data_IF_797449506994
#
_entry.id   IF_797449506994
#
_cell.length_a   1.000
_cell.length_b   1.000
_cell.length_c   1.000
_cell.angle_alpha   90.00
_cell.angle_beta   90.00
_cell.angle_gamma   90.00
#
_symmetry.space_group_name_H-M   'P 1'
#
loop_
_entity.id
_entity.type
_entity.pdbx_description
1 polymer ?
#
# COMPACT_ATOMS: atom_id res chain seq x y z
N UNK A 1 -9.76 -22.31 4.81
CA UNK A 1 -10.20 -20.45 5.27
C UNK A 1 -9.49 -19.86 4.45
N UNK A 2 -10.78 -19.57 3.03
CA UNK A 2 -10.22 -18.30 2.64
C UNK A 2 -10.48 -16.99 3.12
N UNK A 3 -9.49 -16.31 3.61
CA UNK A 3 -9.39 -15.25 3.74
C UNK A 3 -9.59 -14.47 2.56
N UNK A 4 -10.58 -13.42 2.40
CA UNK A 4 -10.44 -12.83 1.05
C UNK A 4 -8.94 -11.75 1.00
N UNK A 5 -8.26 -11.83 0.05
CA UNK A 5 -7.00 -11.25 -0.21
C UNK A 5 -7.49 -10.38 -1.77
N UNK A 6 -8.13 -9.55 -1.20
CA UNK A 6 -8.88 -8.45 -2.19
C UNK A 6 -7.97 -7.24 -1.65
N UNK A 7 -6.74 -6.74 -1.08
CA UNK A 7 -6.52 -5.38 -0.46
C UNK A 7 -5.89 -4.96 -1.98
N UNK A 8 -5.19 -5.87 -2.88
CA UNK A 8 -4.77 -4.69 -3.39
C UNK A 8 -5.48 -4.10 -4.92
N UNK A 9 -6.26 -5.02 -5.07
CA UNK A 9 -7.51 -4.18 -5.86
C UNK A 9 -8.37 -2.95 -4.93
N UNK A 10 -8.66 -3.78 -3.87
CA UNK A 10 -9.52 -2.43 -3.23
C UNK A 10 -8.94 -1.21 -2.88
N UNK A 11 -8.00 -1.12 -2.74
CA UNK A 11 -6.78 0.06 -2.84
C UNK A 11 -6.65 0.92 -3.60
N UNK A 12 -6.60 0.03 -4.87
CA UNK A 12 -6.87 0.86 -5.86
C UNK A 12 -7.99 1.43 -6.08
N UNK A 13 -8.90 0.95 -6.40
CA UNK A 13 -10.34 1.53 -6.41
C UNK A 13 -10.39 2.98 -5.34
N UNK A 14 -10.18 2.12 -3.97
CA UNK A 14 -10.40 3.59 -2.97
C UNK A 14 -9.75 4.98 -3.39
N UNK A 15 -8.96 4.99 -4.60
CA UNK A 15 -8.08 5.74 -4.87
C UNK A 15 -8.58 6.93 -5.96
N UNK A 16 -9.19 6.24 -7.15
CA UNK A 16 -9.86 6.73 -8.46
C UNK A 16 -11.46 6.98 -7.97
N UNK A 17 -11.75 6.39 -6.84
CA UNK A 17 -13.20 6.97 -6.50
C UNK A 17 -13.18 7.39 -5.30
N UNK A 18 -14.03 8.72 -4.95
CA UNK A 18 -14.07 8.82 -3.71
C UNK A 18 -14.94 8.30 -2.87
N UNK A 19 -15.47 7.33 -2.55
CA UNK A 19 -16.18 6.83 -1.73
C UNK A 19 -16.43 5.41 -2.52
N UNK A 20 -16.62 4.27 -1.79
CA UNK A 20 -17.42 2.88 -2.15
C UNK A 20 -16.38 1.52 -1.65
N UNK A 21 -17.08 0.73 -1.70
CA UNK A 21 -16.64 -0.57 -1.80
C UNK A 21 -17.56 -1.88 -2.81
N UNK A 22 -17.00 -2.73 -3.15
CA UNK A 22 -17.83 -4.13 -3.37
C UNK A 22 -17.25 -5.10 -2.68
N UNK A 23 -18.61 -6.41 -2.78
CA UNK A 23 -18.37 -7.60 -2.32
C UNK A 23 -18.64 -8.09 -3.18
N UNK A 24 -17.74 -9.22 -3.44
CA UNK A 24 -17.81 -10.70 -4.76
C UNK A 24 -17.79 -11.65 -3.99
N UNK A 25 -18.57 -12.73 -3.94
CA UNK A 25 -18.99 -14.29 -2.81
C UNK A 25 -19.71 -14.29 -3.82
N UNK A 26 -19.75 -15.68 -2.89
CA UNK A 26 -21.45 -16.57 -3.25
C UNK A 26 -22.72 -15.82 -3.30
N UNK A 27 -23.67 -16.11 -4.11
CA UNK A 27 -24.94 -15.26 -4.24
C UNK A 27 -25.59 -15.23 -3.17
N UNK A 28 -25.73 -15.74 -2.42
CA UNK A 28 -26.56 -16.37 -1.17
C UNK A 28 -25.81 -15.19 -0.32
N UNK A 29 -24.91 -15.55 -0.11
CA UNK A 29 -24.23 -14.46 0.90
C UNK A 29 -24.31 -13.14 0.42
N UNK A 30 -23.72 -12.65 -0.80
CA UNK A 30 -24.43 -11.76 -1.62
C UNK A 30 -25.78 -10.51 -1.33
N UNK A 31 -26.37 -11.75 -0.92
CA UNK A 31 -27.83 -11.10 -0.86
C UNK A 31 -27.98 -10.43 0.51
N UNK A 32 -27.49 -11.64 1.46
CA UNK A 32 -27.60 -11.71 3.00
C UNK A 32 -26.51 -10.03 3.21
N UNK A 33 -25.87 -10.22 2.77
CA UNK A 33 -25.07 -8.64 2.81
C UNK A 33 -25.06 -7.28 2.15
N UNK A 34 -26.37 -7.67 1.49
CA UNK A 34 -27.35 -6.46 0.98
C UNK A 34 -28.23 -6.18 2.04
N UNK A 35 -28.78 -7.15 2.42
CA UNK A 35 -30.06 -6.81 3.70
C UNK A 35 -29.45 -6.59 4.62
N UNK A 36 -28.24 -6.26 5.01
CA UNK A 36 -27.70 -6.30 6.34
C UNK A 36 -27.25 -5.18 6.14
N UNK A 37 -26.49 -4.18 5.14
CA UNK A 37 -26.33 -3.01 4.77
C UNK A 37 -27.09 -1.88 4.52
N UNK A 38 -28.46 -2.07 3.82
CA UNK A 38 -29.26 -1.13 3.63
C UNK A 38 -30.56 -1.12 4.76
N UNK A 39 -31.37 -0.21 4.44
CA UNK A 39 -32.65 -0.24 5.74
C UNK A 39 -33.15 -1.66 5.60
N UNK A 40 -33.76 -2.14 6.75
CA UNK A 40 -34.65 -3.12 7.03
C UNK A 40 -35.66 -3.58 5.99
N UNK A 41 -35.61 -4.71 4.97
CA UNK A 41 -36.30 -5.08 3.99
C UNK A 41 -36.09 -4.72 2.44
N UNK A 42 -35.20 -3.51 2.34
CA UNK A 42 -35.04 -3.19 1.07
C UNK A 42 -34.02 -4.12 0.55
N UNK A 43 -33.23 -4.50 1.00
CA UNK A 43 -31.66 -4.94 -0.26
C UNK A 43 -31.31 -4.55 -1.11
N UNK A 44 -30.63 -4.66 -1.85
CA UNK A 44 -29.83 -3.53 -2.63
C UNK A 44 -30.81 -3.05 -4.36
N UNK A 45 -32.25 -3.58 -4.20
CA UNK A 45 -32.61 -3.28 -5.51
C UNK A 45 -33.14 -1.58 -5.55
N UNK A 46 -33.11 -1.00 -4.22
CA UNK A 46 -33.18 0.56 -3.83
C UNK A 46 -32.17 1.31 -3.32
N UNK A 47 -32.18 2.72 -3.21
CA UNK A 47 -31.12 2.98 -2.38
C UNK A 47 -31.04 4.24 -3.89
N UNK A 48 -30.29 5.25 -3.29
CA UNK A 48 -29.45 6.30 -4.17
C UNK A 48 -27.84 6.25 -4.66
N UNK A 49 -27.74 6.41 -5.65
CA UNK A 49 -26.28 6.03 -5.66
C UNK A 49 -25.67 7.46 -5.59
N UNK A 50 -25.95 8.49 -5.05
CA UNK A 50 -25.61 9.81 -4.83
C UNK A 50 -24.84 10.41 -5.68
N UNK A 51 -25.27 9.96 -7.45
CA UNK A 51 -24.73 10.51 -8.33
C UNK A 51 -22.89 10.05 -8.55
N UNK A 52 -22.42 9.42 -7.31
CA UNK A 52 -21.11 8.84 -7.57
C UNK A 52 -20.90 7.63 -8.77
N UNK A 53 -21.58 7.16 -9.98
CA UNK A 53 -21.28 6.50 -10.50
C UNK A 53 -20.50 6.88 -11.62
N UNK A 54 -20.27 7.80 -12.18
CA UNK A 54 -19.06 8.20 -12.92
C UNK A 54 -17.94 7.97 -12.59
N UNK A 55 -17.45 8.12 -10.70
CA UNK A 55 -16.44 8.04 -10.46
C UNK A 55 -16.02 6.54 -9.95
N UNK A 56 -17.04 6.17 -10.05
CA UNK A 56 -16.77 4.60 -10.14
C UNK A 56 -16.30 3.91 -11.51
N UNK A 57 -16.84 4.15 -12.33
CA UNK A 57 -16.56 3.95 -13.89
C UNK A 57 -15.26 4.45 -14.51
N UNK A 58 -14.70 6.21 -13.94
CA UNK A 58 -13.52 6.27 -13.97
C UNK A 58 -12.31 5.61 -13.42
N UNK A 59 -13.16 5.52 -11.90
CA UNK A 59 -11.76 4.89 -11.15
C UNK A 59 -11.59 3.13 -11.96
N UNK A 60 -12.75 2.86 -12.31
CA UNK A 60 -12.14 1.26 -12.67
C UNK A 60 -11.64 1.39 -14.34
N UNK A 61 -12.04 2.24 -14.87
CA UNK A 61 -11.26 2.46 -16.43
C UNK A 61 -9.81 3.00 -15.81
N UNK A 62 -9.05 3.43 -15.01
CA UNK A 62 -7.71 3.89 -14.57
C UNK A 62 -7.09 2.71 -13.52
N UNK A 63 -7.56 1.70 -13.17
CA UNK A 63 -7.11 0.81 -12.26
C UNK A 63 -6.65 -0.04 -13.15
N UNK A 64 -6.28 -0.44 -13.91
CA UNK A 64 -5.18 -1.26 -14.49
C UNK A 64 -4.00 -0.39 -14.53
N UNK A 65 -4.22 0.07 -14.83
CA UNK A 65 -2.57 1.57 -15.36
C UNK A 65 -2.13 1.33 -13.81
N UNK A 66 -3.08 1.78 -13.11
CA UNK A 66 -2.26 2.22 -11.21
C UNK A 66 -1.85 0.65 -10.69
N UNK A 67 -2.56 -0.05 -11.07
CA UNK A 67 -1.83 -1.62 -10.76
C UNK A 67 -0.88 -1.72 -11.15
N UNK A 68 -0.72 -1.64 -12.13
CA UNK A 68 1.06 -1.84 -13.24
C UNK A 68 1.69 -1.22 -12.81
N UNK A 69 1.21 0.23 -12.69
CA UNK A 69 2.78 0.88 -11.96
C UNK A 69 3.05 0.71 -10.51
N UNK A 70 1.76 0.21 -10.03
CA UNK A 70 2.22 -0.26 -7.95
C UNK A 70 3.16 -1.70 -8.27
N UNK A 71 2.75 -2.52 -9.43
CA UNK A 71 3.53 -3.92 -9.31
C UNK A 71 4.39 -3.86 -9.89
N UNK A 72 5.14 -2.78 -10.96
CA UNK A 72 6.22 -2.36 -11.40
C UNK A 72 7.01 -1.88 -10.38
N UNK A 73 6.92 -0.82 -9.19
CA UNK A 73 7.27 -0.62 -8.56
C UNK A 73 8.01 -1.68 -7.13
N UNK A 74 6.99 -2.15 -6.98
CA UNK A 74 7.39 -3.50 -6.04
C UNK A 74 8.36 -4.70 -6.51
N UNK A 75 8.20 -4.32 -7.88
CA UNK A 75 8.90 -5.87 -8.40
C UNK A 75 10.54 -4.97 -8.42
N UNK A 76 10.55 -3.31 -8.83
CA UNK A 76 11.62 -2.60 -9.03
C UNK A 76 12.42 -2.73 -7.36
N UNK A 77 11.81 -2.46 -6.49
CA UNK A 77 12.16 -2.66 -4.86
C UNK A 77 12.63 -3.89 -5.15
N UNK A 78 11.84 -5.11 -4.70
CA UNK A 78 12.42 -6.45 -4.97
C UNK A 78 14.32 -6.46 -5.95
N UNK A 79 13.85 -6.34 -6.82
CA UNK A 79 15.23 -6.38 -7.60
C UNK A 79 16.00 -5.66 -7.24
N UNK A 80 16.12 -4.22 -6.32
CA UNK A 80 17.38 -3.50 -6.50
C UNK A 80 17.66 -3.80 -4.64
N UNK A 81 16.88 -4.61 -3.62
CA UNK A 81 17.62 -5.13 -2.66
C UNK A 81 18.25 -6.27 -2.44
N UNK A 82 17.17 -7.19 -3.14
CA UNK A 82 17.99 -8.22 -3.57
C UNK A 82 19.47 -8.37 -4.45
N UNK A 83 19.64 -7.33 -5.16
CA UNK A 83 21.09 -7.19 -5.59
C UNK A 83 21.65 -6.66 -4.20
N UNK A 84 21.31 -5.67 -3.20
CA UNK A 84 22.03 -5.34 -2.17
C UNK A 84 21.95 -6.24 -1.08
N UNK A 85 21.50 -8.01 -1.25
CA UNK A 85 21.96 -9.00 -0.83
C UNK A 85 20.95 -8.95 0.88
N UNK A 86 19.78 -8.10 0.36
CA UNK A 86 18.68 -7.89 1.70
C UNK A 86 17.75 -9.08 1.10
N UNK A 87 16.92 -9.96 2.23
CA UNK A 87 15.91 -10.33 1.77
C UNK A 87 14.57 -9.97 1.74
N UNK A 88 13.95 -10.39 0.62
CA UNK A 88 12.77 -9.95 -0.17
C UNK A 88 11.71 -10.83 -0.40
N UNK A 89 10.93 -10.36 0.13
CA UNK A 89 9.25 -11.42 -0.01
C UNK A 89 8.14 -10.14 -0.56
N UNK A 90 7.67 -10.91 -1.84
CA UNK A 90 7.90 -12.38 -2.67
C UNK A 90 9.55 -11.61 -3.20
N UNK A 91 10.04 -12.29 -4.23
CA UNK A 91 11.49 -11.98 -4.39
C UNK A 91 11.17 -11.47 -6.29
N UNK A 92 11.92 -10.82 -6.80
CA UNK A 92 12.17 -10.22 -8.15
C UNK A 92 11.13 -11.12 -9.11
N UNK A 93 11.02 -12.06 -9.08
CA UNK A 93 10.77 -13.38 -9.97
C UNK A 93 9.32 -14.13 -9.65
N UNK A 94 9.11 -14.01 -8.36
CA UNK A 94 8.02 -14.81 -8.02
C UNK A 94 6.42 -13.89 -8.98
N UNK A 95 5.27 -14.72 -9.09
CA UNK A 95 4.51 -14.22 -9.50
C UNK A 95 3.68 -13.72 -8.13
N UNK A 96 3.29 -12.58 -8.39
CA UNK A 96 2.44 -11.97 -7.65
C UNK A 96 0.75 -11.61 -7.41
N UNK A 97 0.40 -11.87 -6.41
CA UNK A 97 -1.19 -11.53 -6.15
C UNK A 97 -1.55 -10.78 -5.55
N UNK A 98 -0.56 -9.39 -5.14
CA UNK A 98 -0.78 -8.00 -4.34
C UNK A 98 0.42 -7.38 -4.99
N UNK A 99 0.83 -6.11 -3.91
CA UNK A 99 1.35 -4.67 -4.76
C UNK A 99 2.51 -4.75 -3.34
N UNK A 100 2.04 -5.10 -2.55
CA UNK A 100 3.32 -4.93 -1.15
C UNK A 100 4.21 -6.33 -1.96
N UNK A 101 5.29 -5.07 -0.98
CA UNK A 101 7.13 -5.59 -1.34
C UNK A 101 7.75 -5.43 0.23
N UNK A 102 7.65 -6.70 0.62
CA UNK A 102 8.32 -6.88 1.80
C UNK A 102 10.00 -6.83 2.14
N UNK A 103 10.67 -6.33 2.73
CA UNK A 103 12.36 -6.14 2.28
C UNK A 103 12.79 -6.29 4.10
N UNK A 104 13.77 -7.06 4.72
CA UNK A 104 14.12 -7.17 5.71
C UNK A 104 15.68 -6.88 5.85
N UNK A 105 15.55 -5.76 6.97
CA UNK A 105 16.93 -5.13 7.39
C UNK A 105 17.54 -5.84 8.43
N UNK A 106 17.33 -6.62 9.36
CA UNK A 106 17.73 -6.94 10.43
C UNK A 106 18.30 -6.15 11.69
N UNK A 107 18.51 -4.72 11.02
CA UNK A 107 17.91 -3.79 12.45
C UNK A 107 16.75 -2.78 11.77
N UNK A 108 17.04 -2.03 13.59
CA UNK A 108 15.58 -1.08 13.15
C UNK A 108 15.99 0.25 12.64
N UNK A 109 17.52 0.41 12.34
CA UNK A 109 17.41 2.02 11.85
C UNK A 109 17.30 1.76 10.16
N UNK A 110 17.60 -0.15 9.72
CA UNK A 110 16.73 -0.06 8.01
C UNK A 110 15.83 0.36 7.61
N UNK A 111 14.90 0.00 9.22
CA UNK A 111 13.57 0.23 8.50
C UNK A 111 12.67 1.69 8.67
N UNK A 112 14.01 2.13 9.69
CA UNK A 112 13.50 3.98 10.21
C UNK A 112 14.13 4.42 8.72
N UNK A 113 15.10 4.30 8.55
CA UNK A 113 15.44 5.42 7.31
C UNK A 113 15.05 4.85 5.66
N UNK A 114 14.63 3.44 5.23
CA UNK A 114 13.84 3.00 4.39
C UNK A 114 12.67 4.18 4.10
N UNK A 115 11.13 3.97 5.65
CA UNK A 115 10.72 4.76 5.45
C UNK A 115 10.75 6.15 5.23
N UNK A 116 11.85 7.14 6.08
CA UNK A 116 11.91 8.36 5.93
C UNK A 116 12.38 8.90 4.15
N UNK A 117 13.34 7.78 4.05
CA UNK A 117 13.66 7.68 2.20
C UNK A 117 12.07 8.22 1.59
N UNK A 118 11.20 6.86 1.82
CA UNK A 118 9.79 6.87 1.21
C UNK A 118 8.82 8.68 1.32
N UNK A 119 8.78 8.43 2.75
CA UNK A 119 8.29 9.96 3.05
C UNK A 119 8.48 10.97 2.04
N UNK A 120 9.67 11.52 2.64
CA UNK A 120 10.30 12.45 1.64
C UNK A 120 9.92 12.76 0.15
N UNK A 121 9.97 11.04 -0.39
CA UNK A 121 9.37 11.27 -2.03
C UNK A 121 8.14 11.65 -2.38
N UNK A 122 7.35 11.77 -0.70
CA UNK A 122 5.85 11.95 -1.25
C UNK A 122 5.52 13.02 -1.81
N UNK A 123 4.20 12.96 -2.64
CA UNK A 123 4.13 14.24 -3.46
C UNK A 123 3.46 15.37 -2.33
N UNK A 124 2.77 14.63 -1.39
CA UNK A 124 2.02 15.85 -0.33
C UNK A 124 3.23 15.19 1.21
N UNK A 125 3.01 16.46 1.87
CA UNK A 125 3.69 15.75 3.21
C UNK A 125 5.48 15.12 3.14
N UNK A 126 5.74 15.44 1.88
CA UNK A 126 7.67 15.26 2.12
C UNK A 126 8.19 15.79 2.87
N UNK A 127 7.62 16.98 3.54
CA UNK A 127 8.39 17.75 4.72
C UNK A 127 8.63 17.10 6.07
N UNK A 128 7.18 16.02 6.21
CA UNK A 128 7.40 15.05 7.44
C UNK A 128 8.28 14.22 7.80
N UNK A 129 8.89 14.27 9.00
CA UNK A 129 10.26 13.12 9.53
C UNK A 129 9.25 12.05 9.73
N UNK A 130 9.23 10.98 9.31
CA UNK A 130 8.10 9.68 10.04
C UNK A 130 9.59 9.19 11.02
N UNK A 131 8.97 9.05 12.01
CA UNK A 131 9.33 8.62 13.54
C UNK A 131 8.71 7.57 14.41
N UNK A 132 9.18 6.23 14.88
CA UNK A 132 8.53 5.09 15.16
C UNK A 132 7.67 5.68 16.56
N UNK A 133 6.30 4.95 16.74
CA UNK A 133 5.28 5.32 17.34
C UNK A 133 4.66 4.42 18.02
N UNK A 134 4.49 4.42 19.05
CA UNK A 134 3.41 3.26 20.06
C UNK A 134 2.11 3.22 19.00
N UNK A 135 1.73 1.96 18.40
CA UNK A 135 0.13 2.01 18.16
C UNK A 135 -0.83 0.67 18.77
N UNK A 136 -2.24 0.85 18.56
CA UNK A 136 -2.80 0.69 19.60
C UNK A 136 -3.09 -1.10 18.52
N UNK A 137 -3.04 -2.14 19.47
CA UNK A 137 -3.11 -3.25 19.11
C UNK A 137 -1.45 -4.02 18.30
N UNK A 138 -0.73 -3.42 18.23
CA UNK A 138 0.85 -3.44 17.70
C UNK A 138 1.63 -3.72 19.45
N UNK A 139 2.73 -4.75 19.71
CA UNK A 139 3.40 -5.18 20.76
C UNK A 139 5.02 -4.32 20.39
N UNK A 140 5.54 -3.66 19.81
CA UNK A 140 6.12 -2.86 19.39
C UNK A 140 6.01 -1.71 18.72
N UNK A 141 6.91 -0.73 18.38
CA UNK A 141 6.66 0.77 17.80
C UNK A 141 6.17 0.17 16.52
N UNK A 142 5.56 1.02 15.62
CA UNK A 142 5.49 0.93 14.39
C UNK A 142 5.86 2.32 13.96
N UNK A 143 6.63 2.54 12.61
CA UNK A 143 6.67 3.86 11.77
C UNK A 143 6.24 3.25 10.68
N UNK A 144 5.68 4.36 9.78
CA UNK A 144 4.94 5.18 8.88
C UNK A 144 5.40 5.69 8.02
N UNK A 145 5.54 5.81 6.81
CA UNK A 145 5.71 6.77 5.56
C UNK A 145 4.11 6.70 4.82
N UNK A 146 3.81 7.65 4.81
CA UNK A 146 2.35 7.72 3.88
C UNK A 146 2.26 9.59 3.40
N UNK A 147 2.27 9.50 1.73
CA UNK A 147 1.49 10.68 1.89
C UNK A 147 0.24 10.45 0.63
N UNK A 148 -0.41 11.40 1.29
CA UNK A 148 -1.76 10.84 1.01
C UNK A 148 -2.58 11.94 0.73
N UNK A 149 -3.27 11.77 -0.31
CA UNK A 149 -4.20 13.19 -1.04
C UNK A 149 -5.24 13.73 -0.16
N UNK A 150 -5.94 12.38 0.29
CA UNK A 150 -7.13 12.45 1.54
C UNK A 150 -6.72 11.78 2.68
N UNK A 151 -6.77 12.13 3.99
CA UNK A 151 -6.76 11.71 5.00
C UNK A 151 -7.59 9.90 5.38
N UNK A 152 -6.46 8.85 5.48
CA UNK A 152 -6.85 7.71 5.76
C UNK A 152 -6.82 6.99 4.04
N UNK A 153 -6.25 7.44 3.37
CA UNK A 153 -6.28 7.12 1.81
C UNK A 153 -4.96 6.84 1.63
N UNK A 154 -4.00 5.89 1.99
CA UNK A 154 -2.45 6.23 2.05
C UNK A 154 -1.98 5.04 1.09
N UNK A 155 -1.84 5.56 -0.36
CA UNK A 155 -1.43 4.05 -0.86
C UNK A 155 -0.90 4.92 -2.04
N UNK A 156 -0.89 6.30 -2.37
CA UNK A 156 0.07 6.94 -3.48
C UNK A 156 1.15 6.31 -3.51
N UNK A 157 2.07 6.09 -2.18
CA UNK A 157 3.74 5.32 -2.21
C UNK A 157 3.64 5.46 -0.52
N UNK A 158 3.69 4.31 -0.10
CA UNK A 158 3.96 3.83 1.69
C UNK A 158 4.77 2.70 2.04
N UNK A 159 5.16 3.20 3.08
CA UNK A 159 5.67 2.00 3.81
C UNK A 159 5.75 1.96 5.17
N UNK A 160 5.39 1.22 5.78
CA UNK A 160 5.42 0.29 7.11
C UNK A 160 6.12 -0.41 7.77
N UNK A 161 6.84 -0.42 9.02
CA UNK A 161 6.97 -1.37 9.70
C UNK A 161 7.45 -1.44 10.91
N UNK A 162 7.59 -2.75 11.81
CA UNK A 162 7.30 -2.93 13.31
C UNK A 162 8.99 -2.42 13.47
N UNK A 163 8.95 -2.08 14.73
CA UNK A 163 10.14 -1.68 14.88
C UNK A 163 10.87 -2.80 16.02
N UNK A 164 10.52 -4.29 15.69
CA UNK A 164 11.00 -5.24 16.00
C UNK A 164 12.07 -6.29 14.82
N UNK A 165 12.45 -7.37 15.36
CA UNK A 165 12.98 -8.83 14.58
C UNK A 165 11.90 -9.47 14.11
N UNK A 166 11.79 -9.61 12.67
CA UNK A 166 13.27 -9.35 11.77
C UNK A 166 13.56 -7.70 10.91
N UNK A 167 13.02 -6.84 11.82
CA UNK A 167 12.90 -5.87 11.15
C UNK A 167 12.65 -5.16 9.73
N UNK A 168 11.51 -6.04 9.36
CA UNK A 168 10.74 -6.13 8.03
C UNK A 168 10.12 -4.46 7.52
N UNK A 169 10.71 -3.92 6.28
CA UNK A 169 9.64 -3.24 6.29
C UNK A 169 8.45 -3.63 4.82
N UNK A 170 6.90 -3.17 5.16
CA UNK A 170 6.42 -3.23 4.12
C UNK A 170 6.15 -1.93 2.85
N UNK A 171 6.51 -1.96 1.72
CA UNK A 171 6.26 -0.82 1.30
C UNK A 171 4.95 -1.34 -0.41
N UNK A 172 4.34 -0.49 -0.79
CA UNK A 172 3.32 -0.38 -1.68
C UNK A 172 2.75 0.64 -2.07
N UNK A 173 2.78 0.76 -3.21
CA UNK A 173 1.68 1.73 -3.79
C UNK A 173 2.63 2.47 -5.13
N UNK A 174 2.45 4.01 -5.45
CA UNK A 174 2.72 4.62 -6.19
C UNK A 174 1.72 4.14 -7.14
N UNK A 175 0.93 5.67 -7.77
CA UNK A 175 0.36 5.89 -8.23
C UNK A 175 0.66 6.00 -10.07
N UNK A 176 1.93 5.94 -9.90
CA UNK A 176 2.21 6.14 -11.30
C UNK A 176 4.00 5.58 -11.45
N UNK A 177 4.32 5.06 -12.08
CA UNK A 177 5.79 4.30 -12.21
C UNK A 177 6.76 5.39 -12.25
N UNK A 178 6.82 6.88 -12.63
CA UNK A 178 8.01 7.11 -12.24
C UNK A 178 8.24 7.62 -10.93
N UNK A 179 7.13 7.97 -9.59
CA UNK A 179 7.10 8.12 -8.47
C UNK A 179 7.27 7.16 -7.73
N UNK A 180 7.12 6.04 -8.12
CA UNK A 180 7.29 4.93 -7.36
C UNK A 180 8.55 4.83 -7.62
N UNK A 181 9.37 4.78 -8.92
CA UNK A 181 10.27 4.81 -8.71
C UNK A 181 11.71 5.63 -8.11
N UNK A 182 11.06 7.31 -8.11
CA UNK A 182 11.97 8.11 -7.07
C UNK A 182 11.93 7.07 -5.67
N UNK A 183 10.98 7.20 -5.09
CA UNK A 183 10.39 6.93 -4.22
C UNK A 183 11.55 5.55 -3.53
N UNK A 184 11.69 4.72 -4.41
CA UNK A 184 12.35 3.41 -3.82
C UNK A 184 14.27 4.05 -4.22
N UNK A 185 14.72 5.26 -4.98
CA UNK A 185 15.77 4.91 -5.10
C UNK A 185 16.44 6.71 -4.12
N UNK A 186 14.98 7.27 -3.45
CA UNK A 186 15.08 8.20 -2.29
C UNK A 186 15.42 7.25 -1.42
N UNK A 187 14.40 6.09 -0.67
CA UNK A 187 14.79 4.89 0.35
C UNK A 187 16.25 4.79 0.20
N UNK A 188 16.76 4.46 -0.35
CA UNK A 188 18.27 3.72 -0.94
C UNK A 188 19.20 4.89 -0.61
N UNK A 189 18.77 5.99 -1.12
CA UNK A 189 19.93 7.26 -0.60
C UNK A 189 19.83 7.35 1.04
N UNK A 190 18.97 7.17 1.44
CA UNK A 190 18.75 7.23 3.12
C UNK A 190 19.45 6.50 3.60
N UNK A 191 19.27 5.07 3.22
CA UNK A 191 20.22 4.10 3.60
C UNK A 191 21.74 4.03 3.32
N UNK A 192 22.02 4.75 1.87
CA UNK A 192 23.80 4.97 1.98
C UNK A 192 24.37 6.42 2.76
N UNK A 193 23.63 6.83 2.89
CA UNK A 193 23.92 8.51 3.86
C UNK A 193 23.37 7.76 5.33
N UNK A 194 23.41 6.77 6.18
CA UNK A 194 23.31 6.06 7.29
C UNK A 194 24.21 5.24 7.09
N UNK A 195 25.05 4.83 5.90
CA UNK A 195 26.08 3.77 5.98
C UNK A 195 25.58 2.26 6.35
N UNK A 196 24.04 2.19 6.14
CA UNK A 196 23.83 0.92 6.43
C UNK A 196 23.65 -0.03 4.72
N UNK A 197 23.95 0.97 3.43
CA UNK A 197 24.41 0.52 2.16
C UNK A 197 25.33 0.90 1.47
N UNK A 198 26.36 0.17 1.08
CA UNK A 198 27.55 0.72 0.65
C UNK A 198 27.06 0.47 -1.11
N UNK A 199 27.70 1.60 -1.84
CA UNK A 199 27.03 1.30 -3.15
C UNK A 199 28.15 0.92 -4.20
#
# INVERSE_FOLDING_TARGET
RDQPRSRGLGDVYKRQAPIGGYIAGREDLIDACGYRLTSPGLGREVGASLGIMKDFYQGLFLAPTVAAAALKGAIFAANIYEKLGFPVIPNSTESRHDIIQAVEFGIPEGVIEFCKGIQAAAPVDSYVTPEPWPMPGYDSDVIMAAGAFVQGSSIELSADGPIKPPYAVYFQGGLTWPHAKLGILMSLEYLVRAGIVTL
#
